data_IF_117855186196
#
_entry.id   IF_117855186196
#
_cell.length_a   1.000
_cell.length_b   1.000
_cell.length_c   1.000
_cell.angle_alpha   90.00
_cell.angle_beta   90.00
_cell.angle_gamma   90.00
#
_symmetry.space_group_name_H-M   'P 1'
#
loop_
_entity.id
_entity.type
_entity.pdbx_description
1 polymer ?
#
# COMPACT_ATOMS: atom_id res chain seq x y z
N UNK A 1 5.46 11.84 -13.72
CA UNK A 1 5.76 12.03 -11.82
C UNK A 1 5.22 13.15 -11.83
N UNK A 2 5.30 14.60 -12.43
CA UNK A 2 4.53 15.59 -11.96
C UNK A 2 3.13 15.89 -11.69
N UNK A 3 2.51 15.10 -12.70
CA UNK A 3 1.21 15.25 -11.99
C UNK A 3 0.80 14.13 -10.89
N UNK A 4 1.17 13.42 -10.51
CA UNK A 4 1.18 12.91 -9.26
C UNK A 4 1.95 13.42 -7.86
N UNK A 5 3.18 14.04 -8.24
CA UNK A 5 3.35 14.97 -7.19
C UNK A 5 2.93 15.99 -6.88
N UNK A 6 2.46 16.98 -8.07
CA UNK A 6 1.31 17.86 -7.95
C UNK A 6 0.11 17.36 -7.28
N UNK A 7 -0.32 15.91 -7.76
CA UNK A 7 -1.35 15.55 -6.98
C UNK A 7 -1.51 15.55 -4.88
N UNK A 8 -0.55 14.55 -5.09
CA UNK A 8 0.09 13.96 -3.56
C UNK A 8 0.70 15.20 -2.68
N UNK A 9 1.09 16.80 -3.33
CA UNK A 9 1.50 17.79 -2.50
C UNK A 9 0.10 18.25 -1.95
N UNK A 10 -1.19 17.94 -2.50
CA UNK A 10 -2.31 18.61 -2.13
C UNK A 10 -2.95 18.18 -0.53
N UNK A 11 -2.51 16.61 -0.61
CA UNK A 11 -2.39 15.48 0.43
C UNK A 11 -1.34 15.72 1.44
N UNK A 12 0.02 15.96 1.15
CA UNK A 12 0.76 15.87 2.06
C UNK A 12 2.25 16.77 1.28
N UNK A 13 2.33 18.24 1.56
CA UNK A 13 2.56 19.16 1.22
C UNK A 13 4.41 18.83 1.01
N UNK A 14 4.52 18.57 2.26
CA UNK A 14 6.11 18.03 2.44
C UNK A 14 6.59 16.95 2.14
N UNK A 15 5.40 15.68 1.86
CA UNK A 15 6.22 14.54 1.56
C UNK A 15 6.77 13.33 2.52
N UNK A 16 5.87 13.96 3.79
CA UNK A 16 6.03 13.41 4.81
C UNK A 16 6.02 12.09 4.85
N UNK A 17 5.60 11.22 4.11
CA UNK A 17 5.05 9.47 4.12
C UNK A 17 5.79 8.99 3.13
N UNK A 18 6.84 9.51 2.47
CA UNK A 18 7.72 9.18 1.48
C UNK A 18 9.34 8.82 2.17
N UNK A 19 10.28 7.99 1.87
CA UNK A 19 11.34 8.23 2.05
C UNK A 19 12.14 9.46 1.49
N UNK A 20 13.11 9.93 2.46
CA UNK A 20 14.17 11.16 2.11
C UNK A 20 14.63 11.51 1.18
N UNK A 21 14.57 10.71 -0.09
CA UNK A 21 15.17 10.69 -1.46
C UNK A 21 14.24 11.14 -1.97
N UNK A 22 12.69 10.30 -1.93
CA UNK A 22 11.60 10.70 -2.67
C UNK A 22 11.10 12.42 -2.49
N UNK A 23 11.18 12.72 -1.19
CA UNK A 23 10.89 13.70 -0.61
C UNK A 23 11.75 15.35 -1.55
N UNK A 24 12.76 15.16 -1.90
CA UNK A 24 13.59 15.93 -2.58
C UNK A 24 13.13 15.88 -4.18
N UNK A 25 13.16 15.01 -4.52
CA UNK A 25 12.76 14.62 -6.05
C UNK A 25 11.63 14.95 -6.36
N UNK A 26 10.32 14.41 -5.32
CA UNK A 26 8.65 14.76 -5.54
C UNK A 26 8.60 16.10 -5.34
N UNK A 27 9.71 17.01 -4.66
CA UNK A 27 8.99 18.58 -4.25
C UNK A 27 9.78 19.20 -5.50
N UNK A 28 10.58 19.02 -6.16
CA UNK A 28 11.02 19.62 -7.49
C UNK A 28 9.96 19.64 -8.40
N UNK A 29 9.26 18.67 -8.73
CA UNK A 29 8.39 17.80 -9.76
C UNK A 29 7.28 18.84 -9.78
N UNK A 30 6.51 19.32 -8.14
CA UNK A 30 5.29 19.27 -8.37
C UNK A 30 4.73 20.80 -9.30
N UNK A 31 5.82 21.65 -9.80
CA UNK A 31 5.49 22.65 -10.55
C UNK A 31 4.75 21.90 -12.15
N UNK A 32 3.76 22.83 -12.54
CA UNK A 32 3.12 22.56 -14.03
C UNK A 32 2.92 20.75 -14.28
N UNK A 33 2.39 20.43 -12.94
CA UNK A 33 1.71 19.35 -13.14
C UNK A 33 0.06 19.02 -12.78
N UNK A 34 -0.73 18.30 -13.26
CA UNK A 34 -1.96 18.53 -13.68
C UNK A 34 -2.70 17.39 -12.49
N UNK A 35 -2.93 17.83 -11.13
CA UNK A 35 -3.36 17.01 -9.99
C UNK A 35 -4.87 16.76 -10.75
N UNK A 36 -5.46 17.29 -11.12
CA UNK A 36 -6.75 16.79 -11.70
C UNK A 36 -7.33 15.90 -12.33
N UNK A 37 -6.11 16.36 -13.37
CA UNK A 37 -5.95 15.08 -14.45
C UNK A 37 -5.93 13.49 -14.17
N UNK A 38 -4.58 13.91 -12.73
CA UNK A 38 -4.36 12.37 -12.17
C UNK A 38 -5.33 11.65 -11.34
N UNK A 39 -5.75 12.86 -10.99
CA UNK A 39 -6.53 12.21 -9.82
C UNK A 39 -7.99 11.38 -10.70
N UNK A 40 -8.74 12.11 -11.87
CA UNK A 40 -9.47 11.13 -12.72
C UNK A 40 -8.67 10.13 -13.21
N UNK A 41 -7.28 9.81 -13.63
CA UNK A 41 -6.45 8.80 -14.41
C UNK A 41 -6.35 7.95 -13.22
N UNK A 42 -6.21 8.15 -11.55
CA UNK A 42 -5.99 6.96 -11.04
C UNK A 42 -7.22 6.45 -10.54
N UNK A 43 -8.37 7.37 -9.96
CA UNK A 43 -9.69 7.06 -9.79
C UNK A 43 -10.40 5.71 -10.49
N UNK A 44 -10.07 5.94 -12.00
CA UNK A 44 -10.05 4.91 -13.45
C UNK A 44 -9.41 3.77 -12.84
N UNK A 45 -8.02 3.79 -13.40
CA UNK A 45 -7.50 2.82 -13.02
C UNK A 45 -7.45 2.02 -11.47
N UNK A 46 -7.84 2.58 -10.62
CA UNK A 46 -7.55 1.89 -9.48
C UNK A 46 -9.17 1.80 -8.83
N UNK A 47 -9.98 1.74 -9.63
CA UNK A 47 -11.62 1.24 -9.60
C UNK A 47 -11.87 0.01 -8.54
N UNK A 48 -12.84 0.48 -7.47
CA UNK A 48 -12.57 -1.29 -6.48
C UNK A 48 -11.45 -1.02 -5.30
N UNK A 49 -10.50 -0.28 -5.67
CA UNK A 49 -9.05 -0.35 -4.79
C UNK A 49 -9.62 1.18 -4.10
N UNK A 50 -8.53 1.30 -2.83
CA UNK A 50 -8.20 2.35 -2.02
C UNK A 50 -6.52 2.46 -1.97
N UNK A 51 -6.30 3.59 -1.73
CA UNK A 51 -4.93 3.48 -1.62
C UNK A 51 -4.50 3.30 0.54
N UNK A 52 -3.75 3.23 0.49
CA UNK A 52 -3.11 2.66 1.95
C UNK A 52 -1.48 3.03 2.70
N UNK A 53 -1.67 3.02 3.62
CA UNK A 53 -0.38 3.04 4.38
C UNK A 53 -0.29 2.03 5.54
N UNK A 54 0.77 1.05 5.82
CA UNK A 54 1.20 0.27 6.23
C UNK A 54 1.97 1.04 7.49
N UNK A 55 1.48 0.07 9.11
CA UNK A 55 2.36 1.70 10.13
C UNK A 55 4.10 1.29 10.10
N UNK A 56 4.82 0.51 8.99
CA UNK A 56 5.84 0.29 8.53
C UNK A 56 6.17 1.21 7.27
N UNK A 57 5.32 2.48 7.10
CA UNK A 57 5.65 3.20 5.91
C UNK A 57 5.08 2.87 4.62
N UNK A 58 5.28 1.67 4.65
CA UNK A 58 4.88 1.11 3.65
C UNK A 58 3.26 1.40 2.73
N UNK A 59 3.36 1.92 1.07
CA UNK A 59 2.04 2.10 0.25
C UNK A 59 1.73 0.66 -0.35
N UNK A 60 0.46 1.70 -0.41
CA UNK A 60 -0.19 0.29 -1.38
C UNK A 60 -1.35 0.23 -1.96
N UNK A 61 -1.93 -0.46 -2.66
CA UNK A 61 -3.53 -0.29 -3.43
C UNK A 61 -4.18 -1.48 -2.67
N UNK A 62 -4.93 -1.68 -1.90
CA UNK A 62 -6.30 -2.66 -0.98
C UNK A 62 -8.01 -2.66 -1.74
N UNK A 63 -8.73 -3.78 -1.70
CA UNK A 63 -9.98 -3.75 -1.88
C UNK A 63 -10.18 -2.78 -1.51
N UNK A 64 -11.47 -2.34 -2.08
CA UNK A 64 -11.88 -1.35 -1.67
C UNK A 64 -13.31 -1.50 -0.27
N UNK A 65 -12.90 -2.69 0.59
CA UNK A 65 -14.00 -3.08 1.83
C UNK A 65 -12.79 -3.07 2.76
N UNK A 66 -11.40 -2.90 2.39
CA UNK A 66 -10.20 -2.63 3.51
C UNK A 66 -10.31 -1.28 4.20
N UNK A 67 -10.38 -1.70 5.87
CA UNK A 67 -10.61 -1.03 6.77
C UNK A 67 -9.47 -0.64 8.05
N UNK A 68 -8.92 0.04 8.35
CA UNK A 68 -7.94 -0.14 9.62
C UNK A 68 -8.12 -1.05 10.47
N UNK A 69 -7.31 -1.50 10.92
CA UNK A 69 -7.02 -2.99 11.31
C UNK A 69 -6.94 -4.68 10.94
N UNK A 70 -7.04 -3.94 9.26
CA UNK A 70 -6.68 -5.33 8.84
C UNK A 70 -5.52 -5.12 8.05
N UNK A 71 -4.87 -6.73 8.37
CA UNK A 71 -3.49 -6.82 7.92
C UNK A 71 -2.89 -7.35 6.47
N UNK A 72 -1.91 -6.35 6.36
CA UNK A 72 -0.95 -7.30 5.31
C UNK A 72 -0.21 -8.21 5.66
N UNK A 73 -0.75 -9.74 4.86
CA UNK A 73 0.22 -10.70 4.64
C UNK A 73 0.27 -11.13 3.50
N UNK A 74 1.90 -11.82 3.70
CA UNK A 74 2.09 -13.01 2.01
C UNK A 74 1.76 -14.49 2.67
N UNK A 75 0.87 -15.34 2.09
CA UNK A 75 0.72 -16.30 2.04
C UNK A 75 1.65 -17.55 1.73
N UNK A 76 2.11 -18.47 2.44
CA UNK A 76 3.03 -19.29 1.94
C UNK A 76 2.23 -19.75 0.67
N UNK A 77 3.17 -20.25 -0.31
CA UNK A 77 3.05 -20.08 -1.65
C UNK A 77 2.47 -19.09 -2.34
N UNK A 78 1.63 -18.06 -2.45
CA UNK A 78 1.33 -16.99 -3.16
C UNK A 78 2.65 -16.07 -3.24
N UNK A 79 2.71 -15.14 -4.68
CA UNK A 79 3.35 -14.62 -5.17
C UNK A 79 3.16 -12.91 -5.13
N UNK A 80 1.85 -12.69 -4.43
CA UNK A 80 1.84 -11.19 -4.01
C UNK A 80 1.08 -11.11 -2.33
N UNK A 81 1.04 -10.04 -1.98
CA UNK A 81 0.21 -9.73 -0.55
C UNK A 81 -0.84 -9.97 -0.67
N UNK A 82 -1.67 -10.38 0.39
CA UNK A 82 -3.49 -10.23 0.85
C UNK A 82 -3.80 -9.39 1.58
N UNK A 83 -4.50 -8.93 2.38
CA UNK A 83 -5.36 -8.35 3.09
C UNK A 83 -6.17 -9.46 4.03
N UNK A 84 -5.94 -9.88 5.65
CA UNK A 84 -6.86 -10.60 6.03
C UNK A 84 -7.20 -9.85 6.96
N UNK A 85 -8.85 -9.63 7.61
CA UNK A 85 -9.74 -9.45 8.61
C UNK A 85 -9.65 -9.65 9.88
N UNK A 86 -8.88 -9.51 11.21
CA UNK A 86 -9.17 -10.42 12.42
C UNK A 86 -10.72 -10.66 12.93
N UNK A 87 -11.56 -11.57 13.15
CA UNK A 87 -12.95 -11.84 13.37
C UNK A 87 -12.91 -12.48 14.67
N UNK A 88 -12.26 -13.13 15.63
CA UNK A 88 -12.04 -13.22 17.17
C UNK A 88 -11.08 -13.90 17.11
N UNK A 89 -10.67 -14.32 18.57
CA UNK A 89 -9.37 -15.00 19.10
C UNK A 89 -8.32 -15.62 17.60
N UNK A 90 -8.81 -16.36 17.41
CA UNK A 90 -8.00 -17.37 15.68
C UNK A 90 -8.61 -17.37 14.47
N UNK A 91 -9.94 -16.37 13.74
CA UNK A 91 -10.46 -16.25 13.23
C UNK A 91 -10.01 -15.13 12.19
N UNK A 92 -9.92 -15.63 11.06
CA UNK A 92 -9.96 -14.62 9.62
C UNK A 92 -11.02 -14.47 8.62
N UNK A 93 -11.42 -13.11 8.21
CA UNK A 93 -11.85 -13.03 7.26
C UNK A 93 -10.77 -12.77 5.31
N UNK A 94 -10.68 -13.72 5.18
CA UNK A 94 -10.52 -13.13 3.47
C UNK A 94 -10.92 -11.52 2.55
N UNK A 95 -10.38 -10.74 3.05
CA UNK A 95 -10.75 -9.44 2.25
C UNK A 95 -9.97 -9.40 0.93
N UNK A 96 -9.26 -9.87 0.45
CA UNK A 96 -8.21 -10.23 -1.04
C UNK A 96 -7.08 -9.84 -1.21
N UNK A 97 -6.71 -10.36 -2.25
CA UNK A 97 -5.52 -9.59 -2.81
C UNK A 97 -5.24 -7.92 -2.75
N UNK A 98 -3.90 -7.57 -2.54
CA UNK A 98 -3.42 -5.92 -2.48
C UNK A 98 -1.95 -6.59 -3.38
N UNK A 99 -1.69 -4.66 -3.37
CA UNK A 99 -0.25 -4.11 -4.35
C UNK A 99 0.10 -3.64 -3.29
N UNK A 100 1.57 -3.75 -2.49
CA UNK A 100 1.85 -3.57 -1.64
C UNK A 100 3.50 -2.86 -2.09
N UNK A 101 3.76 -1.46 -2.46
CA UNK A 101 5.21 -1.65 -2.88
C UNK A 101 6.22 -2.12 -2.63
N UNK A 102 7.40 -2.73 -3.12
CA UNK A 102 8.20 -3.71 -2.61
C UNK A 102 8.05 -5.06 -1.88
N UNK A 103 6.96 -5.39 -2.79
CA UNK A 103 6.32 -6.92 -1.89
C UNK A 103 5.31 -8.05 -3.10
N UNK A 104 5.68 -7.23 -4.38
CA UNK A 104 4.87 -7.86 -5.49
C UNK A 104 6.09 -8.98 -6.40
N UNK A 105 7.10 -8.45 -6.24
CA UNK A 105 7.96 -9.29 -7.20
C UNK A 105 9.37 -10.17 -6.27
N UNK A 106 8.80 -10.86 -5.31
CA UNK A 106 9.81 -11.95 -4.73
C UNK A 106 10.45 -11.05 -3.40
N UNK A 107 10.31 -9.57 -2.99
CA UNK A 107 11.48 -9.00 -2.37
C UNK A 107 10.82 -9.47 -0.60
N UNK A 108 9.78 -10.25 -1.00
CA UNK A 108 9.17 -10.82 0.74
C UNK A 108 10.17 -11.24 1.05
N UNK A 109 11.30 -12.30 0.95
CA UNK A 109 12.29 -12.86 1.35
C UNK A 109 13.04 -11.83 2.46
N UNK A 110 13.23 -10.74 1.95
CA UNK A 110 14.23 -9.87 1.96
C UNK A 110 13.37 -9.04 3.56
N UNK A 111 12.06 -9.15 3.11
CA UNK A 111 11.57 -8.10 3.64
C UNK A 111 10.95 -9.07 5.28
N UNK A 112 10.99 -9.95 5.31
CA UNK A 112 10.89 -11.19 6.61
C UNK A 112 11.76 -10.86 7.05
N UNK A 113 12.88 -11.10 7.14
CA UNK A 113 14.25 -10.27 8.16
C UNK A 113 14.12 -8.82 8.23
N UNK A 114 14.03 -7.97 7.73
CA UNK A 114 14.23 -6.39 8.12
C UNK A 114 13.18 -5.57 8.37
N UNK A 115 11.71 -6.67 8.77
CA UNK A 115 10.32 -6.41 9.50
C UNK A 115 10.56 -7.31 10.55
N UNK A 116 10.95 -8.05 10.91
CA UNK A 116 11.37 -9.36 11.83
C UNK A 116 9.79 -9.86 12.56
N UNK A 117 9.21 -10.18 11.08
CA UNK A 117 7.85 -11.06 11.06
C UNK A 117 7.81 -12.42 11.08
N UNK A 118 7.34 -13.07 11.86
CA UNK A 118 6.81 -14.05 12.72
C UNK A 118 5.89 -14.87 11.47
N UNK A 119 6.02 -16.33 11.33
CA UNK A 119 5.33 -16.79 11.06
C UNK A 119 3.94 -17.34 11.44
N UNK A 120 2.30 -17.18 11.07
CA UNK A 120 1.02 -17.59 11.51
C UNK A 120 0.48 -18.29 11.11
N UNK A 121 -0.03 -19.32 11.48
CA UNK A 121 -1.35 -19.90 10.49
C UNK A 121 -2.45 -19.16 10.82
N UNK A 122 -3.37 -18.95 9.78
CA UNK A 122 -4.67 -18.27 9.93
C UNK A 122 -5.80 -19.37 9.49
N UNK A 123 -6.66 -19.64 10.18
CA UNK A 123 -8.41 -20.00 10.13
C UNK A 123 -8.69 -18.90 9.06
N UNK A 124 -8.82 -19.50 7.64
CA UNK A 124 -9.50 -18.24 6.82
C UNK A 124 -11.21 -18.97 6.81
N UNK A 125 -12.03 -17.60 6.82
CA UNK A 125 -13.64 -17.98 6.50
C UNK A 125 -14.31 -17.47 5.81
#
# INVERSE_FOLDING_TARGET
MRDFAAYWARFDPTFSLLGLQDQTEFSAHTSGGDADQFAVLARKACHERKFFFTEQTSMGLCPRNTKPGDRVVVLYGGSVPYILRPTGQDSWTFVGECYVDGMMFGETRDLKEKLDTQDQVFHIR
#
